data_IF_957794374184
#
_entry.id   IF_957794374184
#
_cell.length_a   1.000
_cell.length_b   1.000
_cell.length_c   1.000
_cell.angle_alpha   90.00
_cell.angle_beta   90.00
_cell.angle_gamma   90.00
#
_symmetry.space_group_name_H-M   'P 1'
#
loop_
_entity.id
_entity.type
_entity.pdbx_description
1 polymer ?
#
# COMPACT_ATOMS: atom_id res chain seq x y z
N UNK A 1 -23.80 -32.26 -41.78
CA UNK A 1 -22.97 -32.57 -40.78
C UNK A 1 -23.51 -30.64 -39.78
N UNK A 2 -24.20 -30.82 -38.90
CA UNK A 2 -24.90 -29.71 -38.65
C UNK A 2 -24.59 -29.69 -36.94
N UNK A 3 -24.23 -30.14 -36.17
CA UNK A 3 -24.62 -30.85 -35.18
C UNK A 3 -22.89 -30.29 -34.13
N UNK A 4 -22.01 -30.15 -34.69
CA UNK A 4 -21.04 -29.17 -33.75
C UNK A 4 -21.12 -27.70 -33.88
N UNK A 5 -21.88 -27.09 -35.35
CA UNK A 5 -22.20 -25.73 -35.31
C UNK A 5 -23.26 -24.97 -33.71
N UNK A 6 -24.31 -26.09 -33.35
CA UNK A 6 -25.05 -25.39 -32.28
C UNK A 6 -23.54 -25.66 -30.72
N UNK A 7 -23.16 -26.86 -30.80
CA UNK A 7 -22.05 -26.84 -29.83
C UNK A 7 -21.19 -25.55 -29.67
N UNK A 8 -20.69 -25.09 -30.73
CA UNK A 8 -19.99 -23.93 -30.47
C UNK A 8 -20.26 -22.72 -30.43
N UNK A 9 -21.90 -22.33 -30.78
CA UNK A 9 -22.88 -21.04 -30.40
C UNK A 9 -23.08 -21.31 -28.50
N UNK A 10 -22.83 -22.77 -28.10
CA UNK A 10 -22.95 -22.60 -27.09
C UNK A 10 -21.94 -22.22 -26.00
N UNK A 11 -20.79 -23.16 -26.45
CA UNK A 11 -19.83 -22.68 -25.92
C UNK A 11 -19.52 -21.01 -25.90
N UNK A 12 -19.93 -20.33 -26.85
CA UNK A 12 -19.43 -18.89 -26.96
C UNK A 12 -20.25 -17.99 -26.33
N UNK A 13 -21.86 -18.41 -26.16
CA UNK A 13 -23.02 -17.77 -25.10
C UNK A 13 -21.99 -18.50 -23.49
N UNK A 14 -21.74 -19.28 -23.45
CA UNK A 14 -21.59 -19.78 -21.94
C UNK A 14 -20.03 -19.04 -21.61
N UNK A 15 -19.55 -18.43 -22.09
CA UNK A 15 -17.59 -17.46 -22.50
C UNK A 15 -18.35 -16.02 -21.81
N UNK A 16 -19.31 -16.00 -22.83
CA UNK A 16 -20.20 -14.82 -22.97
C UNK A 16 -20.69 -13.86 -21.60
N UNK A 17 -21.56 -15.08 -20.69
CA UNK A 17 -22.30 -14.91 -19.50
C UNK A 17 -21.36 -15.62 -18.18
N UNK A 18 -19.86 -16.02 -18.65
CA UNK A 18 -18.78 -16.48 -17.61
C UNK A 18 -18.97 -14.71 -16.74
N UNK A 19 -19.21 -14.70 -15.60
CA UNK A 19 -18.70 -13.06 -14.87
C UNK A 19 -17.37 -13.43 -15.02
N UNK A 20 -16.61 -12.23 -15.61
CA UNK A 20 -14.97 -11.52 -15.30
C UNK A 20 -15.05 -11.80 -13.53
N UNK A 21 -14.78 -12.50 -12.77
CA UNK A 21 -14.15 -12.83 -11.53
C UNK A 21 -13.09 -11.95 -11.83
N UNK A 22 -12.94 -10.65 -11.82
CA UNK A 22 -11.60 -10.23 -11.40
C UNK A 22 -11.48 -10.08 -9.97
N UNK A 23 -10.38 -10.61 -9.31
CA UNK A 23 -10.10 -10.97 -7.98
C UNK A 23 -9.50 -9.31 -7.09
N UNK A 24 -10.57 -8.88 -6.21
CA UNK A 24 -10.49 -7.80 -5.85
C UNK A 24 -9.04 -7.21 -4.96
N UNK A 25 -8.42 -6.48 -6.05
CA UNK A 25 -7.37 -6.05 -6.13
C UNK A 25 -6.89 -5.10 -4.67
N UNK A 26 -7.58 -4.53 -3.95
CA UNK A 26 -7.79 -3.91 -2.81
C UNK A 26 -6.61 -2.49 -2.78
N UNK A 27 -6.69 -2.14 -4.20
CA UNK A 27 -6.20 -1.13 -4.69
C UNK A 27 -6.12 -0.55 -6.27
N UNK A 28 -5.98 1.01 -6.53
CA UNK A 28 -6.70 1.17 -8.10
C UNK A 28 -5.23 1.77 -8.09
N UNK A 29 -4.54 2.28 -9.53
CA UNK A 29 -3.30 3.04 -9.75
C UNK A 29 -3.97 4.48 -10.18
N UNK A 30 -3.08 5.54 -9.49
CA UNK A 30 -3.64 6.72 -9.86
C UNK A 30 -2.56 6.76 -11.12
N UNK A 31 -3.58 7.94 -12.63
CA UNK A 31 -3.20 7.82 -13.54
C UNK A 31 -2.27 8.83 -13.72
N UNK A 32 -1.91 9.66 -12.97
CA UNK A 32 -0.88 10.84 -13.02
C UNK A 32 0.44 10.04 -12.64
N UNK A 33 1.27 10.89 -14.11
CA UNK A 33 2.84 10.22 -14.21
C UNK A 33 3.22 11.26 -13.10
N UNK A 34 3.89 10.38 -12.22
CA UNK A 34 4.78 11.50 -11.35
C UNK A 34 6.54 11.80 -12.18
N UNK A 35 5.99 13.03 -11.98
CA UNK A 35 7.35 13.95 -12.57
C UNK A 35 8.87 13.64 -11.68
N UNK A 36 9.78 13.13 -12.70
CA UNK A 36 10.93 12.91 -12.04
C UNK A 36 12.32 13.57 -13.08
N UNK A 37 13.46 13.42 -12.79
CA UNK A 37 14.38 13.84 -13.53
C UNK A 37 14.76 13.07 -14.60
N UNK A 38 15.32 13.62 -15.79
CA UNK A 38 15.46 12.40 -16.78
C UNK A 38 16.87 11.33 -16.79
N UNK A 39 17.41 12.28 -15.91
CA UNK A 39 18.58 11.40 -15.29
C UNK A 39 18.56 10.14 -13.80
N UNK A 40 17.20 10.01 -13.33
CA UNK A 40 16.50 9.54 -12.28
C UNK A 40 15.58 7.85 -13.13
N UNK A 41 16.96 6.78 -12.83
CA UNK A 41 16.49 5.47 -13.08
C UNK A 41 15.25 4.66 -12.40
N UNK A 42 14.92 5.18 -11.87
CA UNK A 42 13.97 4.59 -10.51
C UNK A 42 12.71 4.53 -11.37
N UNK A 43 11.83 4.29 -10.87
CA UNK A 43 10.82 3.72 -11.27
C UNK A 43 9.68 4.15 -10.10
N UNK A 44 8.66 4.96 -10.39
CA UNK A 44 7.39 5.05 -9.55
C UNK A 44 5.93 5.30 -10.01
N UNK A 45 5.37 5.00 -8.93
CA UNK A 45 3.64 4.47 -9.12
C UNK A 45 2.80 5.28 -7.81
N UNK A 46 2.05 6.24 -8.36
CA UNK A 46 1.02 6.45 -7.01
C UNK A 46 -0.30 5.44 -7.13
N UNK A 47 -0.91 4.47 -6.23
CA UNK A 47 -1.97 4.34 -6.23
C UNK A 47 -2.65 4.34 -4.71
N UNK A 48 -3.59 4.44 -4.84
CA UNK A 48 -4.80 4.76 -3.96
C UNK A 48 -5.46 3.47 -3.83
N UNK A 49 -5.45 2.53 -2.20
CA UNK A 49 -5.83 1.75 -1.57
C UNK A 49 -7.61 2.18 -1.21
N UNK A 50 -8.08 0.69 -1.09
CA UNK A 50 -9.57 0.70 -0.87
C UNK A 50 -9.78 1.53 0.33
N UNK A 51 -9.89 1.82 1.47
CA UNK A 51 -9.32 2.59 2.70
C UNK A 51 -8.95 4.26 1.88
N UNK A 52 -8.66 4.65 1.28
CA UNK A 52 -8.36 5.86 0.51
C UNK A 52 -7.04 6.35 0.68
N UNK A 53 -6.11 5.81 1.23
CA UNK A 53 -4.64 5.80 1.63
C UNK A 53 -3.63 5.88 0.12
N UNK A 54 -3.41 7.29 -0.42
CA UNK A 54 -2.61 7.12 -1.53
C UNK A 54 -0.73 6.66 -0.92
N UNK A 55 -0.44 5.82 -2.16
CA UNK A 55 0.59 5.49 -1.89
C UNK A 55 1.59 5.64 -2.86
N UNK A 56 2.83 5.89 -2.77
CA UNK A 56 4.00 6.79 -3.78
C UNK A 56 5.05 5.17 -3.56
N UNK A 57 4.88 4.22 -5.00
CA UNK A 57 6.00 2.82 -5.07
C UNK A 57 7.06 3.34 -5.25
N UNK A 58 8.10 2.80 -5.24
CA UNK A 58 9.17 3.59 -5.73
C UNK A 58 9.96 2.01 -5.99
N UNK A 59 10.71 2.19 -7.35
CA UNK A 59 11.24 0.69 -7.16
C UNK A 59 12.72 1.12 -8.00
N UNK A 60 13.57 0.53 -7.51
CA UNK A 60 14.68 0.80 -7.38
C UNK A 60 15.68 -0.63 -7.46
N UNK A 61 16.05 -0.97 -8.96
CA UNK A 61 16.63 -2.41 -8.34
C UNK A 61 17.82 -2.01 -8.08
N UNK A 62 18.64 -1.02 -7.55
CA UNK A 62 20.43 -0.71 -7.32
C UNK A 62 20.05 -0.44 -5.78
N UNK A 63 18.90 -0.09 -5.14
CA UNK A 63 18.56 -0.12 -3.96
C UNK A 63 19.49 -0.79 -2.92
N UNK A 64 20.58 -0.42 -1.98
CA UNK A 64 20.97 -1.23 -1.23
C UNK A 64 20.51 -1.40 0.22
N UNK A 65 19.18 -0.78 0.63
CA UNK A 65 18.41 -0.54 1.56
C UNK A 65 16.65 -0.05 1.34
N UNK A 66 15.80 -1.52 1.36
CA UNK A 66 14.69 -0.64 1.23
C UNK A 66 14.20 0.56 2.36
N UNK A 67 13.18 1.35 2.49
CA UNK A 67 12.94 1.83 3.35
C UNK A 67 10.77 2.56 3.25
N UNK A 68 10.14 2.88 3.81
CA UNK A 68 9.44 3.39 3.89
C UNK A 68 8.89 3.91 4.91
N UNK A 69 7.82 5.03 4.75
CA UNK A 69 7.34 6.14 5.55
C UNK A 69 5.80 6.24 5.49
N UNK A 70 4.92 6.30 6.79
CA UNK A 70 4.02 7.06 6.77
C UNK A 70 3.25 8.38 7.07
N UNK A 71 2.90 9.10 7.07
CA UNK A 71 2.59 10.55 7.22
C UNK A 71 0.84 10.27 7.69
N UNK A 72 0.66 10.99 8.44
CA UNK A 72 -0.99 11.32 8.96
C UNK A 72 -1.01 12.83 9.09
N UNK A 73 -2.15 13.50 8.54
CA UNK A 73 -1.83 14.63 8.28
C UNK A 73 -2.34 15.75 9.74
N UNK A 74 -2.24 15.13 10.85
CA UNK A 74 -2.27 15.70 12.06
C UNK A 74 -1.20 16.10 12.91
N UNK A 75 -1.09 16.83 14.03
CA UNK A 75 -0.08 17.04 14.62
C UNK A 75 -0.11 18.14 15.56
N UNK A 76 0.63 18.53 16.19
CA UNK A 76 0.20 18.90 17.42
C UNK A 76 -0.24 20.16 17.45
N UNK A 77 -0.58 21.05 16.45
CA UNK A 77 -1.62 22.19 16.17
C UNK A 77 -2.57 21.52 16.36
N UNK A 78 -3.51 20.05 16.75
CA UNK A 78 -4.71 19.76 16.90
C UNK A 78 -4.48 19.26 18.30
N UNK A 79 -3.56 19.39 19.29
CA UNK A 79 -3.66 19.16 20.36
C UNK A 79 -4.60 19.91 21.46
N UNK A 80 -5.55 19.18 22.30
CA UNK A 80 -6.39 19.93 22.91
C UNK A 80 -5.55 20.39 23.88
N UNK A 81 -6.72 21.48 24.26
CA UNK A 81 -6.09 22.79 25.52
C UNK A 81 -5.57 22.03 26.60
N UNK A 82 -6.25 21.27 26.63
CA UNK A 82 -5.97 20.83 28.18
C UNK A 82 -4.69 19.50 28.02
N UNK A 83 -4.45 19.55 27.19
CA UNK A 83 -3.37 18.29 26.79
C UNK A 83 -2.57 18.03 25.29
N UNK A 84 -1.42 19.50 25.88
CA UNK A 84 -0.54 19.87 24.92
C UNK A 84 0.37 19.13 24.93
N UNK A 85 0.88 18.18 23.82
CA UNK A 85 1.94 17.46 23.41
C UNK A 85 1.15 15.73 23.22
N UNK A 86 -0.15 15.79 23.25
CA UNK A 86 -0.71 15.05 23.03
C UNK A 86 -0.43 13.55 21.64
N UNK A 87 0.03 14.74 20.20
CA UNK A 87 0.43 13.86 19.31
C UNK A 87 1.52 13.48 19.49
N UNK A 88 2.47 14.15 20.00
CA UNK A 88 3.72 13.43 19.95
C UNK A 88 3.71 12.54 20.98
N UNK A 89 2.98 12.37 21.82
CA UNK A 89 2.74 11.25 23.14
C UNK A 89 2.39 10.05 22.72
N UNK A 90 1.19 10.45 21.31
CA UNK A 90 0.60 9.34 20.67
C UNK A 90 1.63 8.79 19.81
N UNK A 91 2.42 9.75 18.72
CA UNK A 91 3.87 9.09 18.14
C UNK A 91 4.69 7.96 18.86
N UNK A 92 4.93 8.59 20.20
CA UNK A 92 5.52 7.16 21.02
C UNK A 92 5.25 6.23 21.32
N UNK A 93 3.17 6.35 21.69
CA UNK A 93 2.99 4.99 21.94
C UNK A 93 2.59 4.45 20.93
N UNK A 94 2.52 4.79 19.82
CA UNK A 94 2.79 3.70 18.44
C UNK A 94 3.21 2.80 18.67
N UNK A 95 4.49 2.98 18.89
CA UNK A 95 5.67 2.02 18.81
C UNK A 95 5.79 1.13 20.07
N UNK A 96 4.68 0.99 21.24
CA UNK A 96 5.03 0.76 22.20
C UNK A 96 3.65 -0.85 21.53
N UNK A 97 3.39 -1.35 20.87
CA UNK A 97 2.77 -2.59 20.60
C UNK A 97 1.35 -2.34 19.84
N UNK A 98 1.12 -3.42 19.60
CA UNK A 98 -0.06 -3.00 18.35
C UNK A 98 -0.81 -4.46 18.57
N UNK A 99 -2.16 -5.21 18.15
CA UNK A 99 -2.98 -6.17 18.12
C UNK A 99 -2.21 -7.22 17.70
N UNK A 100 -1.63 -7.25 16.34
CA UNK A 100 -1.01 -8.30 16.07
C UNK A 100 0.51 -8.45 16.50
N UNK A 101 1.28 -7.35 16.94
CA UNK A 101 2.79 -7.41 17.59
C UNK A 101 2.35 -6.63 18.85
N UNK A 102 1.86 -7.38 19.94
CA UNK A 102 1.74 -6.84 21.31
C UNK A 102 2.58 -6.39 21.75
N UNK A 103 4.20 -6.55 21.52
CA UNK A 103 5.41 -6.57 22.77
C UNK A 103 6.24 -4.81 22.05
N UNK A 104 6.22 -4.50 23.13
CA UNK A 104 6.66 -2.90 22.98
C UNK A 104 7.92 -3.13 22.30
N UNK A 105 8.42 -2.12 21.38
CA UNK A 105 10.09 -2.14 20.69
C UNK A 105 9.75 -3.41 19.63
N UNK A 106 8.97 -3.76 19.35
CA UNK A 106 8.74 -5.49 18.60
C UNK A 106 9.23 -5.00 17.32
N UNK A 107 8.79 -3.75 16.53
CA UNK A 107 9.59 -3.08 15.38
C UNK A 107 10.85 -2.66 15.28
N UNK A 108 11.19 -1.86 16.01
CA UNK A 108 12.47 -1.25 16.82
C UNK A 108 14.15 -2.84 16.71
N UNK A 109 13.19 -3.81 17.04
CA UNK A 109 13.91 -4.87 17.91
C UNK A 109 14.03 -5.70 16.13
N UNK A 110 12.90 -5.71 15.28
CA UNK A 110 13.36 -5.99 13.99
C UNK A 110 13.83 -5.77 13.50
N UNK A 111 13.50 -4.53 13.00
CA UNK A 111 14.82 -3.22 12.13
C UNK A 111 16.10 -4.06 12.50
N UNK A 112 16.56 -3.72 14.09
CA UNK A 112 17.79 -4.11 14.91
C UNK A 112 18.73 -5.35 14.13
N UNK A 113 17.51 -6.34 14.08
CA UNK A 113 18.18 -7.53 14.07
C UNK A 113 17.97 -7.63 12.43
N UNK A 114 18.06 -6.74 11.65
CA UNK A 114 17.76 -6.81 10.10
C UNK A 114 18.91 -5.44 9.38
N UNK A 115 20.09 -5.41 10.62
CA UNK A 115 20.99 -4.17 10.36
C UNK A 115 20.16 -2.76 10.16
N UNK A 116 19.11 -2.51 10.10
CA UNK A 116 17.99 -0.86 10.10
C UNK A 116 18.00 -0.40 11.65
N UNK A 117 17.52 0.72 11.32
CA UNK A 117 17.98 1.49 12.45
C UNK A 117 16.07 1.97 12.14
N UNK A 118 15.27 2.53 13.38
CA UNK A 118 14.18 2.66 13.35
C UNK A 118 13.79 3.99 13.24
#
# INVERSE_FOLDING_TARGET
MPRSLWFKVFVVLAALWAPFSQADTGWQPIQETIRKSEKDTRQYQAIRLDNDMVVLLVSDPQAVKSLSALVVPVGSLQDPADHQGLAHFLEHMTLMGSQKYPQPDSLAEFLKLHGRQP
#
